data_IF_855074332242
#
_entry.id   IF_855074332242
#
_cell.length_a   1.000
_cell.length_b   1.000
_cell.length_c   1.000
_cell.angle_alpha   90.00
_cell.angle_beta   90.00
_cell.angle_gamma   90.00
#
_symmetry.space_group_name_H-M   'P 1'
#
loop_
_entity.id
_entity.type
_entity.pdbx_description
1 polymer ?
2 non-polymer ?
3 water ?
#
# COMPACT_ATOMS: atom_id res chain seq x y z
N UNK A 1 1.38 35.64 -0.08
CA UNK A 1 0.19 36.28 -0.64
C UNK A 1 0.52 36.93 -1.98
N UNK A 2 1.45 37.88 -1.93
CA UNK A 2 2.06 38.40 -3.13
C UNK A 2 3.25 37.51 -3.51
N UNK A 3 3.38 36.40 -2.79
CA UNK A 3 4.50 35.50 -2.98
C UNK A 3 4.18 34.48 -4.05
N UNK A 4 5.03 34.41 -5.09
CA UNK A 4 4.77 33.51 -6.21
C UNK A 4 4.95 32.08 -5.75
N UNK A 5 4.28 31.14 -6.38
CA UNK A 5 4.44 29.75 -5.98
C UNK A 5 4.85 28.87 -7.14
N UNK A 6 6.07 29.09 -7.61
CA UNK A 6 6.62 28.37 -8.74
C UNK A 6 6.65 26.88 -8.49
N UNK A 7 6.99 26.48 -7.28
CA UNK A 7 7.24 25.07 -7.03
C UNK A 7 5.93 24.27 -6.94
N UNK A 8 4.91 24.83 -6.30
CA UNK A 8 3.59 24.17 -6.30
C UNK A 8 3.06 24.05 -7.74
N UNK A 9 3.42 25.02 -8.58
CA UNK A 9 3.03 24.96 -9.98
C UNK A 9 3.69 23.79 -10.68
N UNK A 10 4.94 23.50 -10.31
CA UNK A 10 5.62 22.33 -10.88
C UNK A 10 4.92 21.04 -10.46
N UNK A 11 4.47 20.98 -9.21
CA UNK A 11 3.74 19.81 -8.71
C UNK A 11 2.45 19.56 -9.48
N UNK A 12 1.60 20.59 -9.60
CA UNK A 12 0.38 20.49 -10.39
C UNK A 12 0.64 20.02 -11.81
N UNK A 13 1.71 20.55 -12.41
CA UNK A 13 2.06 20.25 -13.79
C UNK A 13 2.51 18.79 -13.93
N UNK A 14 3.22 18.32 -12.91
CA UNK A 14 3.73 16.97 -12.89
C UNK A 14 2.59 15.97 -12.77
N UNK A 15 1.68 16.24 -11.82
CA UNK A 15 0.55 15.35 -11.59
C UNK A 15 -0.38 15.32 -12.79
N UNK A 16 -0.55 16.47 -13.44
CA UNK A 16 -1.34 16.52 -14.66
C UNK A 16 -0.87 15.50 -15.70
N UNK A 17 0.44 15.35 -15.88
CA UNK A 17 0.98 14.33 -16.80
C UNK A 17 0.51 12.93 -16.43
N UNK A 18 0.28 12.72 -15.14
CA UNK A 18 -0.12 11.42 -14.62
C UNK A 18 -1.63 11.23 -14.68
N UNK A 19 -2.33 12.22 -15.23
CA UNK A 19 -3.78 12.15 -15.30
C UNK A 19 -4.47 12.74 -14.08
N UNK A 20 -3.71 12.92 -12.99
CA UNK A 20 -4.24 13.53 -11.79
C UNK A 20 -4.46 15.02 -12.00
N UNK A 21 -5.69 15.40 -12.31
CA UNK A 21 -5.96 16.77 -12.80
C UNK A 21 -6.49 17.71 -11.70
N UNK A 22 -6.93 17.12 -10.59
CA UNK A 22 -7.44 17.92 -9.47
C UNK A 22 -6.61 17.68 -8.20
N UNK A 23 -6.00 18.74 -7.67
CA UNK A 23 -5.13 18.59 -6.52
C UNK A 23 -5.32 19.67 -5.46
N UNK A 24 -5.04 19.31 -4.20
CA UNK A 24 -4.96 20.28 -3.11
C UNK A 24 -3.59 20.17 -2.45
N UNK A 25 -2.75 21.17 -2.64
CA UNK A 25 -1.37 21.13 -2.13
C UNK A 25 -1.20 21.86 -0.80
N UNK A 26 -0.78 21.15 0.23
CA UNK A 26 -0.46 21.77 1.52
C UNK A 26 0.96 21.40 1.97
N UNK A 27 1.38 21.98 3.09
CA UNK A 27 2.66 21.65 3.66
C UNK A 27 2.67 20.22 4.19
N UNK A 28 3.86 19.65 4.30
CA UNK A 28 4.06 18.39 5.02
C UNK A 28 5.19 18.66 6.00
N UNK A 29 5.23 17.91 7.11
CA UNK A 29 6.32 18.14 8.06
C UNK A 29 7.67 17.61 7.56
N UNK A 30 7.68 16.85 6.47
CA UNK A 30 8.96 16.36 5.96
C UNK A 30 9.57 17.45 5.08
N UNK A 31 10.82 17.84 5.37
CA UNK A 31 11.47 18.89 4.57
C UNK A 31 11.56 18.47 3.11
N UNK A 32 11.20 19.37 2.19
CA UNK A 32 11.28 19.06 0.77
C UNK A 32 10.14 18.22 0.19
N UNK A 33 9.09 18.00 0.98
CA UNK A 33 7.89 17.33 0.45
C UNK A 33 6.62 18.05 0.87
N UNK A 34 5.66 18.09 -0.05
CA UNK A 34 4.35 18.67 0.23
C UNK A 34 3.29 17.58 0.32
N UNK A 35 2.24 17.86 1.09
CA UNK A 35 1.05 17.01 1.10
C UNK A 35 0.18 17.35 -0.10
N UNK A 36 -0.20 16.33 -0.86
CA UNK A 36 -1.01 16.58 -2.04
C UNK A 36 -2.25 15.71 -2.04
N UNK A 37 -3.41 16.34 -1.81
CA UNK A 37 -4.67 15.63 -1.82
C UNK A 37 -5.17 15.44 -3.26
N UNK A 38 -5.54 14.21 -3.58
CA UNK A 38 -6.16 13.91 -4.86
C UNK A 38 -7.44 13.10 -4.62
N UNK A 39 -8.26 12.91 -5.64
CA UNK A 39 -9.49 12.14 -5.48
C UNK A 39 -9.22 10.67 -5.18
N UNK A 40 -8.00 10.23 -5.51
CA UNK A 40 -7.62 8.83 -5.38
C UNK A 40 -6.72 8.53 -4.17
N UNK A 41 -6.43 9.54 -3.36
CA UNK A 41 -5.55 9.32 -2.23
C UNK A 41 -4.63 10.50 -2.00
N UNK A 42 -3.90 10.47 -0.89
CA UNK A 42 -2.93 11.52 -0.60
C UNK A 42 -1.57 11.11 -1.13
N UNK A 43 -0.91 12.02 -1.83
CA UNK A 43 0.45 11.79 -2.34
C UNK A 43 1.42 12.71 -1.66
N UNK A 44 2.55 12.17 -1.23
CA UNK A 44 3.66 13.04 -0.84
C UNK A 44 4.53 13.27 -2.06
N UNK A 45 4.71 14.54 -2.39
CA UNK A 45 5.42 14.93 -3.59
C UNK A 45 6.57 15.86 -3.21
N UNK A 46 7.75 15.66 -3.79
CA UNK A 46 8.87 16.57 -3.53
C UNK A 46 8.50 17.97 -4.03
N UNK A 47 9.12 19.00 -3.45
CA UNK A 47 8.80 20.38 -3.83
C UNK A 47 8.85 20.60 -5.34
N UNK A 48 9.80 19.96 -6.01
CA UNK A 48 9.99 20.13 -7.46
C UNK A 48 9.08 19.25 -8.30
N UNK A 49 8.24 18.45 -7.64
CA UNK A 49 7.29 17.61 -8.34
C UNK A 49 7.83 16.37 -9.04
N UNK A 50 9.12 16.05 -8.89
CA UNK A 50 9.73 14.94 -9.63
C UNK A 50 9.62 13.57 -8.98
N UNK A 51 9.45 13.55 -7.67
CA UNK A 51 9.30 12.28 -6.96
C UNK A 51 8.02 12.21 -6.16
N UNK A 52 7.37 11.06 -6.21
CA UNK A 52 6.09 10.86 -5.58
C UNK A 52 6.10 9.60 -4.74
N UNK A 53 5.43 9.64 -3.60
CA UNK A 53 5.27 8.46 -2.80
C UNK A 53 3.90 8.52 -2.14
N UNK A 54 3.20 7.39 -2.16
CA UNK A 54 1.84 7.35 -1.64
C UNK A 54 1.87 7.50 -0.13
N UNK A 55 0.88 8.20 0.41
CA UNK A 55 0.70 8.25 1.84
C UNK A 55 0.31 6.87 2.35
N UNK A 56 0.19 6.72 3.66
CA UNK A 56 0.28 7.84 4.60
C UNK A 56 1.68 8.04 5.19
N UNK A 57 1.85 9.14 5.91
CA UNK A 57 3.11 9.44 6.59
C UNK A 57 2.91 9.29 8.08
N UNK A 58 3.95 8.80 8.75
CA UNK A 58 3.91 8.61 10.18
C UNK A 58 4.95 9.46 10.89
N UNK A 59 4.56 9.90 12.09
CA UNK A 59 5.43 10.54 13.06
C UNK A 59 5.66 9.49 14.11
N UNK A 60 6.91 9.04 14.25
CA UNK A 60 7.19 7.98 15.20
C UNK A 60 8.01 8.48 16.40
N UNK A 61 7.99 9.78 16.64
CA UNK A 61 8.77 10.35 17.75
C UNK A 61 8.24 9.98 19.14
N UNK A 62 6.92 9.82 19.28
CA UNK A 62 6.30 9.53 20.56
C UNK A 62 6.27 8.05 20.90
N UNK A 63 5.36 7.66 21.78
CA UNK A 63 5.30 6.26 22.22
C UNK A 63 4.59 5.36 21.22
N UNK A 64 3.72 5.94 20.40
CA UNK A 64 3.12 5.21 19.29
C UNK A 64 3.26 6.02 18.04
N UNK A 65 3.34 5.33 16.90
CA UNK A 65 3.27 6.02 15.62
C UNK A 65 1.91 6.71 15.49
N UNK A 66 1.91 7.94 15.03
CA UNK A 66 0.67 8.57 14.62
C UNK A 66 0.70 8.84 13.12
N UNK A 67 -0.43 8.59 12.48
CA UNK A 67 -0.60 8.84 11.07
C UNK A 67 -0.87 10.34 10.89
N UNK A 68 0.15 11.07 10.44
CA UNK A 68 0.01 12.51 10.30
C UNK A 68 -0.83 12.93 9.11
N UNK A 69 -0.86 12.10 8.08
CA UNK A 69 -1.76 12.34 6.95
C UNK A 69 -3.21 12.42 7.45
N UNK A 70 -3.60 11.46 8.29
CA UNK A 70 -4.98 11.45 8.79
C UNK A 70 -5.26 12.57 9.81
N UNK A 71 -4.25 12.88 10.63
CA UNK A 71 -4.37 14.01 11.55
C UNK A 71 -4.61 15.30 10.77
N UNK A 72 -3.89 15.47 9.67
CA UNK A 72 -4.09 16.61 8.78
C UNK A 72 -5.51 16.63 8.18
N UNK A 73 -6.01 15.44 7.81
CA UNK A 73 -7.31 15.33 7.15
C UNK A 73 -8.49 15.57 8.10
N UNK A 74 -8.23 15.49 9.41
CA UNK A 74 -9.26 15.78 10.39
C UNK A 74 -9.81 17.18 10.17
N UNK A 75 -9.00 18.07 9.60
CA UNK A 75 -9.47 19.41 9.32
C UNK A 75 -10.53 19.36 8.22
N UNK A 76 -10.24 18.64 7.14
CA UNK A 76 -11.19 18.43 6.06
C UNK A 76 -12.40 17.64 6.56
N UNK A 77 -12.15 16.69 7.46
CA UNK A 77 -13.25 15.88 7.99
C UNK A 77 -14.22 16.74 8.80
N UNK A 78 -13.71 17.41 9.84
CA UNK A 78 -14.52 18.26 10.70
C UNK A 78 -15.26 19.37 9.96
N UNK A 79 -14.79 19.71 8.77
CA UNK A 79 -15.41 20.75 7.95
C UNK A 79 -16.62 20.24 7.17
N UNK A 80 -16.98 18.97 7.35
CA UNK A 80 -18.19 18.42 6.74
C UNK A 80 -19.23 18.10 7.81
N UNK A 81 -19.06 18.70 8.98
CA UNK A 81 -19.86 18.37 10.15
C UNK A 81 -21.36 18.62 9.97
N UNK A 82 -21.71 19.60 9.15
CA UNK A 82 -23.13 19.90 8.95
C UNK A 82 -23.78 18.95 7.94
N UNK A 83 -22.97 18.17 7.24
CA UNK A 83 -23.52 17.13 6.37
C UNK A 83 -23.47 15.75 7.03
N UNK A 84 -22.87 15.66 8.21
CA UNK A 84 -22.81 14.39 8.93
C UNK A 84 -24.17 14.07 9.54
N UNK A 85 -24.55 12.80 9.51
CA UNK A 85 -25.72 12.36 10.25
C UNK A 85 -25.28 11.95 11.65
N UNK A 86 -25.63 12.77 12.63
CA UNK A 86 -25.08 12.67 13.97
C UNK A 86 -26.07 12.11 14.98
N UNK A 87 -25.61 11.10 15.74
CA UNK A 87 -26.36 10.58 16.87
C UNK A 87 -25.56 10.83 18.14
N UNK A 88 -25.86 11.93 18.82
CA UNK A 88 -25.04 12.40 19.90
C UNK A 88 -25.31 11.60 21.16
N UNK A 89 -24.27 11.42 21.97
CA UNK A 89 -24.43 10.68 23.21
C UNK A 89 -24.77 11.68 24.32
N UNK A 90 -25.67 11.30 25.24
CA UNK A 90 -26.05 12.13 26.40
C UNK A 90 -24.87 12.81 27.11
N UNK A 91 -23.98 12.11 27.80
CA UNK A 91 -22.73 12.78 28.19
C UNK A 91 -21.54 12.24 27.42
N UNK A 92 -21.26 12.93 26.33
CA UNK A 92 -20.26 12.56 25.36
C UNK A 92 -18.91 12.37 26.03
N UNK A 93 -18.33 11.19 25.83
CA UNK A 93 -16.96 10.93 26.28
C UNK A 93 -16.04 10.86 25.06
N UNK A 94 -16.62 10.43 23.93
CA UNK A 94 -15.88 10.18 22.70
C UNK A 94 -16.74 10.50 21.49
N UNK A 95 -16.11 11.02 20.45
CA UNK A 95 -16.77 11.23 19.17
C UNK A 95 -16.12 10.38 18.09
N UNK A 96 -16.89 9.55 17.40
CA UNK A 96 -16.35 8.85 16.24
C UNK A 96 -17.09 9.24 14.97
N UNK A 97 -16.37 9.21 13.87
CA UNK A 97 -16.94 9.49 12.57
C UNK A 97 -16.86 8.22 11.73
N UNK A 98 -18.03 7.69 11.36
CA UNK A 98 -18.12 6.44 10.63
C UNK A 98 -18.52 6.63 9.17
N UNK A 99 -17.68 6.12 8.26
CA UNK A 99 -18.01 6.02 6.85
C UNK A 99 -18.86 4.76 6.65
N UNK A 100 -20.10 4.94 6.20
CA UNK A 100 -21.05 3.83 6.20
C UNK A 100 -21.72 3.61 4.85
N UNK A 101 -22.37 2.45 4.70
CA UNK A 101 -23.06 2.06 3.46
C UNK A 101 -24.34 1.33 3.84
N UNK A 102 -25.50 1.74 3.30
CA UNK A 102 -26.77 1.15 3.74
C UNK A 102 -26.96 -0.29 3.26
N UNK A 103 -26.06 -0.75 2.39
CA UNK A 103 -26.05 -2.16 1.97
C UNK A 103 -24.87 -2.93 2.56
N UNK A 104 -24.23 -2.35 3.58
CA UNK A 104 -23.05 -2.92 4.21
C UNK A 104 -23.44 -3.75 5.44
N UNK A 105 -23.02 -5.01 5.46
CA UNK A 105 -23.44 -5.94 6.49
C UNK A 105 -23.16 -5.48 7.90
N UNK A 106 -21.90 -5.14 8.17
CA UNK A 106 -21.55 -4.69 9.50
C UNK A 106 -22.00 -3.26 9.77
N UNK A 107 -22.39 -2.55 8.71
CA UNK A 107 -22.98 -1.22 8.92
C UNK A 107 -24.36 -1.38 9.55
N UNK A 108 -25.07 -2.41 9.11
CA UNK A 108 -26.36 -2.74 9.70
C UNK A 108 -26.18 -3.14 11.16
N UNK A 109 -25.15 -3.94 11.45
CA UNK A 109 -24.95 -4.41 12.81
C UNK A 109 -24.62 -3.23 13.71
N UNK A 110 -23.74 -2.36 13.21
CA UNK A 110 -23.32 -1.19 13.96
C UNK A 110 -24.52 -0.28 14.25
N UNK A 111 -25.36 -0.04 13.24
CA UNK A 111 -26.47 0.88 13.43
C UNK A 111 -27.49 0.32 14.42
N UNK A 112 -27.70 -0.99 14.36
CA UNK A 112 -28.56 -1.68 15.31
C UNK A 112 -28.14 -1.37 16.75
N UNK A 113 -26.83 -1.24 16.93
CA UNK A 113 -26.25 -1.07 18.26
C UNK A 113 -26.09 0.41 18.64
N UNK A 114 -26.67 1.31 17.87
CA UNK A 114 -26.49 2.75 18.12
C UNK A 114 -26.79 3.15 19.56
N UNK A 115 -27.86 2.57 20.11
CA UNK A 115 -28.27 2.88 21.47
C UNK A 115 -27.18 2.51 22.48
N UNK A 116 -26.56 1.35 22.27
CA UNK A 116 -25.48 0.86 23.12
C UNK A 116 -24.22 1.74 23.03
N UNK A 117 -23.83 2.13 21.82
CA UNK A 117 -22.76 3.10 21.69
C UNK A 117 -23.10 4.40 22.47
N UNK A 118 -24.27 4.95 22.20
CA UNK A 118 -24.67 6.20 22.86
C UNK A 118 -24.71 6.05 24.40
N UNK A 119 -25.16 4.89 24.87
CA UNK A 119 -25.18 4.62 26.32
C UNK A 119 -23.79 4.68 26.95
N UNK A 120 -22.77 4.34 26.16
CA UNK A 120 -21.39 4.30 26.64
C UNK A 120 -20.66 5.63 26.49
N UNK A 121 -21.36 6.66 26.00
CA UNK A 121 -20.77 7.98 25.93
C UNK A 121 -20.16 8.28 24.57
N UNK A 122 -20.42 7.40 23.62
CA UNK A 122 -19.86 7.55 22.28
C UNK A 122 -20.84 8.18 21.31
N UNK A 123 -20.51 9.36 20.81
CA UNK A 123 -21.28 9.97 19.72
C UNK A 123 -20.84 9.41 18.37
N UNK A 124 -21.79 9.05 17.51
CA UNK A 124 -21.45 8.54 16.20
C UNK A 124 -21.95 9.50 15.12
N UNK A 125 -21.07 9.90 14.23
CA UNK A 125 -21.40 10.78 13.12
C UNK A 125 -21.13 10.04 11.82
N UNK A 126 -22.12 9.97 10.94
CA UNK A 126 -21.96 9.28 9.69
C UNK A 126 -21.56 10.18 8.51
N UNK A 127 -20.61 9.71 7.71
CA UNK A 127 -20.41 10.19 6.33
C UNK A 127 -20.65 9.00 5.40
N UNK A 128 -21.02 9.27 4.16
CA UNK A 128 -21.41 8.22 3.22
C UNK A 128 -20.22 7.66 2.42
N UNK A 129 -20.14 6.34 2.31
CA UNK A 129 -19.08 5.70 1.54
C UNK A 129 -19.61 4.45 0.82
N UNK A 130 -20.28 4.66 -0.32
CA UNK A 130 -20.93 3.57 -1.07
C UNK A 130 -19.96 2.64 -1.78
N UNK A 131 -19.97 1.35 -1.41
CA UNK A 131 -19.09 0.36 -2.04
C UNK A 131 -19.26 0.31 -3.56
N UNK A 132 -20.45 -0.10 -4.01
CA UNK A 132 -20.78 -0.28 -5.42
C UNK A 132 -20.13 0.72 -6.40
N UNK A 133 -19.95 1.96 -5.97
CA UNK A 133 -19.29 2.97 -6.80
C UNK A 133 -19.83 4.38 -6.64
N UNK A 134 -19.21 5.33 -7.32
CA UNK A 134 -19.59 6.75 -7.25
C UNK A 134 -20.84 7.07 -8.06
N UNK A 135 -21.40 6.07 -8.74
CA UNK A 135 -22.68 6.22 -9.42
C UNK A 135 -23.41 4.89 -9.50
N UNK A 136 -24.26 4.63 -8.51
CA UNK A 136 -24.95 3.35 -8.43
C UNK A 136 -26.09 3.37 -7.41
N UNK A 137 -26.73 2.21 -7.26
CA UNK A 137 -27.91 2.02 -6.41
C UNK A 137 -27.75 2.70 -5.04
N UNK A 138 -26.74 2.27 -4.29
CA UNK A 138 -26.53 2.77 -2.95
C UNK A 138 -26.16 4.24 -2.93
N UNK A 139 -25.28 4.64 -3.84
CA UNK A 139 -24.78 6.01 -3.88
C UNK A 139 -25.88 7.05 -4.04
N UNK A 140 -26.83 6.77 -4.93
CA UNK A 140 -27.92 7.69 -5.18
C UNK A 140 -28.88 7.71 -3.99
N UNK A 141 -29.17 6.53 -3.47
CA UNK A 141 -30.04 6.40 -2.30
C UNK A 141 -29.51 7.19 -1.12
N UNK A 142 -28.20 7.15 -0.94
CA UNK A 142 -27.58 7.82 0.20
C UNK A 142 -27.58 9.32 0.03
N UNK A 143 -27.56 9.79 -1.22
CA UNK A 143 -27.72 11.21 -1.49
C UNK A 143 -29.10 11.65 -1.00
N UNK A 144 -30.11 10.82 -1.26
CA UNK A 144 -31.46 11.13 -0.85
C UNK A 144 -31.60 11.11 0.67
N UNK A 145 -30.95 10.15 1.31
CA UNK A 145 -30.97 10.10 2.77
C UNK A 145 -30.31 11.35 3.35
N UNK A 146 -29.17 11.74 2.79
CA UNK A 146 -28.38 12.86 3.30
C UNK A 146 -29.04 14.22 3.10
N UNK A 147 -29.97 14.28 2.14
CA UNK A 147 -30.64 15.54 1.82
C UNK A 147 -32.01 15.66 2.46
N UNK A 148 -32.37 14.69 3.29
CA UNK A 148 -33.68 14.71 3.95
C UNK A 148 -33.75 15.78 5.04
N UNK A 149 -34.97 16.17 5.37
CA UNK A 149 -35.23 17.18 6.40
C UNK A 149 -34.72 16.66 7.74
N UNK A 150 -35.00 15.39 8.00
CA UNK A 150 -34.52 14.71 9.20
C UNK A 150 -33.61 13.54 8.79
N UNK A 151 -32.30 13.82 8.71
CA UNK A 151 -31.34 12.79 8.28
C UNK A 151 -31.35 11.55 9.17
N UNK A 152 -31.50 11.76 10.47
CA UNK A 152 -31.61 10.66 11.43
C UNK A 152 -32.75 9.70 11.08
N UNK A 153 -33.95 10.27 10.87
CA UNK A 153 -35.14 9.49 10.53
C UNK A 153 -34.94 8.75 9.21
N UNK A 154 -34.42 9.46 8.22
CA UNK A 154 -34.16 8.85 6.92
C UNK A 154 -33.16 7.70 7.06
N UNK A 155 -32.12 7.92 7.85
CA UNK A 155 -31.08 6.91 7.91
C UNK A 155 -31.60 5.67 8.61
N UNK A 156 -32.27 5.91 9.72
CA UNK A 156 -32.91 4.84 10.51
C UNK A 156 -33.83 4.02 9.64
N UNK A 157 -34.58 4.70 8.78
CA UNK A 157 -35.57 4.03 7.96
C UNK A 157 -34.93 3.12 6.92
N UNK A 158 -33.91 3.61 6.23
CA UNK A 158 -33.22 2.80 5.22
C UNK A 158 -32.58 1.58 5.86
N UNK A 159 -31.94 1.80 7.01
CA UNK A 159 -31.23 0.74 7.71
C UNK A 159 -32.21 -0.30 8.26
N UNK A 160 -33.42 0.15 8.56
CA UNK A 160 -34.46 -0.75 9.05
C UNK A 160 -35.06 -1.61 7.93
N UNK A 161 -34.94 -1.14 6.68
CA UNK A 161 -35.49 -1.83 5.53
C UNK A 161 -36.72 -1.16 4.91
N UNK A 162 -37.03 0.05 5.37
CA UNK A 162 -38.21 0.80 4.93
C UNK A 162 -38.02 1.54 3.61
N UNK A 163 -36.83 1.44 3.01
CA UNK A 163 -36.56 2.14 1.76
C UNK A 163 -36.33 3.64 1.94
N UNK A 164 -36.05 4.33 0.85
CA UNK A 164 -35.66 5.74 0.94
C UNK A 164 -36.51 6.67 0.06
N UNK A 165 -37.08 7.70 0.69
CA UNK A 165 -37.82 8.74 -0.01
C UNK A 165 -36.84 9.76 -0.59
N UNK A 166 -36.92 9.98 -1.93
CA UNK A 166 -35.95 10.84 -2.64
C UNK A 166 -35.94 12.29 -2.19
N UNK A 167 -34.84 12.98 -2.50
CA UNK A 167 -34.67 14.41 -2.23
C UNK A 167 -33.48 14.88 -3.05
N UNK A 168 -33.29 16.20 -3.15
CA UNK A 168 -32.13 16.72 -3.88
C UNK A 168 -31.45 17.81 -3.07
N UNK A 169 -30.15 18.03 -3.32
CA UNK A 169 -29.30 18.61 -2.30
C UNK A 169 -28.01 19.28 -2.79
N UNK A 170 -27.44 20.12 -1.94
CA UNK A 170 -26.10 20.68 -2.17
C UNK A 170 -25.02 19.63 -1.97
N UNK A 171 -25.25 18.74 -1.01
CA UNK A 171 -24.29 17.71 -0.63
C UNK A 171 -23.87 16.85 -1.83
N UNK A 172 -22.56 16.76 -2.06
CA UNK A 172 -22.06 15.76 -2.98
C UNK A 172 -21.43 14.60 -2.22
N UNK A 173 -22.02 13.41 -2.38
CA UNK A 173 -21.54 12.21 -1.72
C UNK A 173 -20.09 11.94 -2.11
N UNK A 174 -19.75 12.30 -3.35
CA UNK A 174 -18.40 12.19 -3.85
C UNK A 174 -17.35 12.87 -2.95
N UNK A 175 -17.73 13.95 -2.28
CA UNK A 175 -16.85 14.60 -1.31
C UNK A 175 -16.54 13.63 -0.17
N UNK A 176 -17.57 12.94 0.31
CA UNK A 176 -17.39 12.00 1.41
C UNK A 176 -16.50 10.85 0.95
N UNK A 177 -16.72 10.39 -0.28
CA UNK A 177 -15.96 9.24 -0.79
C UNK A 177 -14.47 9.56 -0.92
N UNK A 178 -14.16 10.76 -1.41
CA UNK A 178 -12.76 11.16 -1.57
C UNK A 178 -12.04 11.34 -0.24
N UNK A 179 -12.75 11.88 0.76
CA UNK A 179 -12.16 12.03 2.08
C UNK A 179 -11.83 10.66 2.65
N UNK A 180 -12.79 9.75 2.55
CA UNK A 180 -12.59 8.37 2.94
C UNK A 180 -11.37 7.75 2.29
N UNK A 181 -11.25 7.86 0.97
CA UNK A 181 -10.11 7.28 0.29
C UNK A 181 -8.80 7.91 0.77
N UNK A 182 -8.80 9.24 0.89
CA UNK A 182 -7.64 9.94 1.45
C UNK A 182 -7.26 9.38 2.81
N UNK A 183 -8.26 9.10 3.64
CA UNK A 183 -8.02 8.59 4.99
C UNK A 183 -7.55 7.14 5.00
N UNK A 184 -7.62 6.48 3.86
CA UNK A 184 -7.18 5.10 3.75
C UNK A 184 -8.30 4.10 3.96
N UNK A 185 -9.54 4.57 3.83
CA UNK A 185 -10.71 3.71 3.99
C UNK A 185 -10.74 2.69 2.86
N UNK A 186 -10.68 1.41 3.23
CA UNK A 186 -10.65 0.33 2.24
C UNK A 186 -11.90 -0.56 2.31
N UNK A 187 -12.94 -0.06 2.96
CA UNK A 187 -14.17 -0.82 3.09
C UNK A 187 -14.96 -0.34 4.28
N UNK A 188 -16.23 -0.72 4.35
CA UNK A 188 -17.11 -0.22 5.38
C UNK A 188 -17.51 -1.31 6.38
N UNK A 189 -17.93 -0.92 7.59
CA UNK A 189 -17.89 0.46 8.11
C UNK A 189 -16.45 0.86 8.41
N UNK A 190 -16.13 2.13 8.28
CA UNK A 190 -14.79 2.59 8.61
C UNK A 190 -14.88 3.63 9.72
N UNK A 191 -14.31 3.29 10.88
CA UNK A 191 -14.46 4.12 12.06
C UNK A 191 -13.24 5.00 12.25
N UNK A 192 -13.45 6.30 12.20
CA UNK A 192 -12.34 7.26 12.28
C UNK A 192 -12.39 7.98 13.59
N UNK A 193 -11.27 7.91 14.31
CA UNK A 193 -11.21 8.46 15.66
C UNK A 193 -10.80 9.91 15.62
N UNK A 194 -10.69 10.53 16.79
CA UNK A 194 -10.55 11.97 16.90
C UNK A 194 -9.28 12.55 16.26
N UNK A 195 -8.19 11.76 16.23
CA UNK A 195 -6.96 12.22 15.60
C UNK A 195 -6.78 11.69 14.16
N UNK A 196 -7.82 11.05 13.65
CA UNK A 196 -7.83 10.58 12.27
C UNK A 196 -7.51 9.10 12.15
N UNK A 197 -7.16 8.48 13.26
CA UNK A 197 -6.88 7.06 13.25
C UNK A 197 -8.09 6.29 12.73
N UNK A 198 -7.88 5.46 11.72
CA UNK A 198 -8.94 4.59 11.19
C UNK A 198 -8.82 3.22 11.83
N UNK A 199 -9.84 2.84 12.58
CA UNK A 199 -9.89 1.54 13.24
C UNK A 199 -9.92 0.40 12.22
N UNK A 200 -9.17 -0.68 12.48
CA UNK A 200 -9.24 -1.83 11.56
C UNK A 200 -10.58 -2.56 11.68
N UNK A 201 -11.47 -2.29 10.74
CA UNK A 201 -12.75 -2.97 10.71
C UNK A 201 -13.70 -2.57 11.84
N UNK A 202 -14.75 -3.36 12.01
CA UNK A 202 -15.81 -3.09 12.96
C UNK A 202 -15.48 -3.50 14.40
N UNK A 203 -15.83 -2.64 15.34
CA UNK A 203 -15.82 -3.00 16.75
C UNK A 203 -17.17 -2.65 17.33
N UNK A 204 -17.75 -3.56 18.09
CA UNK A 204 -19.03 -3.31 18.74
C UNK A 204 -18.85 -2.34 19.88
N UNK A 205 -19.98 -1.93 20.50
CA UNK A 205 -19.94 -0.91 21.54
C UNK A 205 -18.93 -1.16 22.67
N UNK A 206 -18.95 -2.34 23.27
CA UNK A 206 -18.06 -2.64 24.41
C UNK A 206 -16.58 -2.54 24.03
N UNK A 207 -16.20 -3.18 22.94
CA UNK A 207 -14.80 -3.20 22.50
C UNK A 207 -14.37 -1.79 22.08
N UNK A 208 -15.28 -1.08 21.41
CA UNK A 208 -14.99 0.25 20.90
C UNK A 208 -14.75 1.22 22.05
N UNK A 209 -15.57 1.11 23.08
CA UNK A 209 -15.45 1.99 24.23
C UNK A 209 -14.09 1.76 24.90
N UNK A 210 -13.76 0.48 25.10
CA UNK A 210 -12.49 0.10 25.67
C UNK A 210 -11.35 0.67 24.83
N UNK A 211 -11.47 0.56 23.51
CA UNK A 211 -10.39 1.04 22.64
C UNK A 211 -10.30 2.55 22.64
N UNK A 212 -11.45 3.21 22.59
CA UNK A 212 -11.48 4.67 22.64
C UNK A 212 -10.87 5.21 23.92
N UNK A 213 -11.12 4.55 25.04
CA UNK A 213 -10.58 5.05 26.30
C UNK A 213 -9.06 5.06 26.23
N UNK A 214 -8.48 4.01 25.65
CA UNK A 214 -7.02 3.92 25.58
C UNK A 214 -6.43 4.82 24.51
N UNK A 215 -7.13 4.94 23.37
CA UNK A 215 -6.67 5.81 22.30
C UNK A 215 -6.58 7.24 22.81
N UNK A 216 -7.58 7.64 23.58
CA UNK A 216 -7.64 8.98 24.16
C UNK A 216 -6.49 9.19 25.13
N UNK A 217 -6.27 8.22 26.01
CA UNK A 217 -5.21 8.33 27.01
C UNK A 217 -3.80 8.42 26.41
N UNK A 218 -3.61 7.87 25.21
CA UNK A 218 -2.27 7.74 24.64
C UNK A 218 -2.10 8.55 23.37
N UNK A 219 -2.98 9.52 23.15
CA UNK A 219 -2.78 10.48 22.07
C UNK A 219 -2.96 11.88 22.63
N UNK A 220 -2.14 12.81 22.16
CA UNK A 220 -2.14 14.18 22.67
C UNK A 220 -3.01 15.10 21.83
N UNK B 7 26.31 6.36 10.65
CA UNK B 7 25.73 5.83 11.89
C UNK B 7 24.21 5.73 11.90
N UNK B 8 23.53 6.80 11.46
CA UNK B 8 22.07 6.86 11.46
C UNK B 8 21.44 6.39 12.77
N UNK B 9 21.93 6.93 13.89
CA UNK B 9 21.44 6.49 15.19
C UNK B 9 19.95 6.75 15.37
N UNK B 10 19.48 7.92 14.96
CA UNK B 10 18.06 8.28 15.19
C UNK B 10 17.11 7.35 14.44
N UNK B 11 17.45 7.05 13.19
CA UNK B 11 16.63 6.12 12.41
C UNK B 11 16.58 4.76 13.10
N UNK B 12 17.76 4.26 13.45
CA UNK B 12 17.86 2.94 14.06
C UNK B 12 17.13 2.88 15.39
N UNK B 13 17.23 3.96 16.17
CA UNK B 13 16.48 4.05 17.42
C UNK B 13 14.97 4.01 17.18
N UNK B 14 14.49 4.83 16.24
CA UNK B 14 13.08 4.82 15.86
C UNK B 14 12.62 3.42 15.43
N UNK B 15 13.40 2.77 14.58
CA UNK B 15 13.06 1.44 14.10
C UNK B 15 13.03 0.40 15.21
N UNK B 16 13.97 0.52 16.15
CA UNK B 16 14.05 -0.44 17.26
C UNK B 16 12.81 -0.34 18.12
N UNK B 17 12.34 0.88 18.36
CA UNK B 17 11.09 1.08 19.08
C UNK B 17 9.93 0.31 18.43
N UNK B 18 10.04 0.05 17.13
CA UNK B 18 8.94 -0.58 16.38
C UNK B 18 9.16 -2.08 16.15
N UNK B 19 10.27 -2.61 16.63
CA UNK B 19 10.60 -4.02 16.43
C UNK B 19 11.12 -4.31 15.03
N UNK B 20 11.57 -3.27 14.34
CA UNK B 20 12.04 -3.38 12.97
C UNK B 20 13.54 -3.57 12.91
N UNK B 21 13.98 -4.45 12.03
CA UNK B 21 15.39 -4.75 11.83
C UNK B 21 15.83 -4.24 10.47
N UNK B 22 16.68 -3.20 10.48
CA UNK B 22 17.26 -2.67 9.25
C UNK B 22 18.48 -3.48 8.87
N UNK B 23 18.63 -3.75 7.58
CA UNK B 23 19.78 -4.49 7.07
C UNK B 23 20.67 -3.57 6.24
N UNK B 24 20.09 -2.45 5.80
CA UNK B 24 20.77 -1.46 4.99
C UNK B 24 20.07 -0.10 5.09
N UNK B 25 20.85 0.96 5.30
CA UNK B 25 20.36 2.32 5.21
C UNK B 25 21.21 3.13 4.24
N UNK B 26 20.58 3.71 3.22
CA UNK B 26 21.30 4.49 2.22
C UNK B 26 20.52 5.70 1.76
N UNK B 27 21.12 6.52 0.92
CA UNK B 27 20.50 7.75 0.44
C UNK B 27 19.20 7.51 -0.29
N UNK B 28 18.49 8.60 -0.56
CA UNK B 28 17.26 8.54 -1.32
C UNK B 28 17.29 9.78 -2.19
N UNK B 29 16.38 9.86 -3.19
CA UNK B 29 16.30 11.06 -4.04
C UNK B 29 15.91 12.30 -3.26
N UNK B 30 15.54 12.13 -1.99
CA UNK B 30 15.11 13.26 -1.18
C UNK B 30 16.13 13.63 -0.13
N UNK B 31 16.64 14.86 -0.22
CA UNK B 31 17.57 15.37 0.79
C UNK B 31 16.97 15.18 2.17
N UNK B 32 17.76 14.61 3.07
CA UNK B 32 17.37 14.50 4.47
C UNK B 32 16.50 13.29 4.76
N UNK B 33 16.33 12.44 3.74
CA UNK B 33 15.52 11.23 3.88
C UNK B 33 16.29 10.01 3.39
N UNK B 34 16.22 8.93 4.16
CA UNK B 34 16.98 7.74 3.83
C UNK B 34 16.11 6.60 3.28
N UNK B 35 16.70 5.79 2.42
CA UNK B 35 16.08 4.53 2.01
C UNK B 35 16.48 3.49 3.04
N UNK B 36 15.51 2.85 3.67
CA UNK B 36 15.81 1.88 4.72
C UNK B 36 15.23 0.52 4.35
N UNK B 37 16.13 -0.45 4.14
CA UNK B 37 15.74 -1.79 3.76
C UNK B 37 15.46 -2.62 5.01
N UNK B 38 14.24 -3.14 5.12
CA UNK B 38 13.90 -4.01 6.25
C UNK B 38 13.45 -5.37 5.74
N UNK B 39 13.26 -6.28 6.66
CA UNK B 39 12.84 -7.62 6.30
C UNK B 39 11.40 -7.68 5.82
N UNK B 40 10.63 -6.64 6.15
CA UNK B 40 9.24 -6.56 5.75
C UNK B 40 9.01 -5.61 4.58
N UNK B 41 10.06 -4.95 4.11
CA UNK B 41 9.90 -4.01 3.00
C UNK B 41 10.83 -2.81 3.05
N UNK B 42 10.61 -1.86 2.15
CA UNK B 42 11.38 -0.62 2.17
C UNK B 42 10.62 0.55 2.83
N UNK B 43 11.27 1.21 3.78
CA UNK B 43 10.72 2.39 4.44
C UNK B 43 11.55 3.60 4.07
N UNK B 44 10.91 4.72 3.83
CA UNK B 44 11.63 5.99 3.75
C UNK B 44 11.53 6.72 5.09
N UNK B 45 12.67 7.08 5.65
CA UNK B 45 12.75 7.61 7.01
C UNK B 45 13.58 8.89 7.01
N UNK B 46 13.09 9.94 7.65
CA UNK B 46 13.87 11.17 7.74
C UNK B 46 15.13 10.95 8.59
N UNK B 47 16.23 11.61 8.22
CA UNK B 47 17.50 11.69 8.96
C UNK B 47 17.33 11.79 10.48
N UNK B 48 16.29 12.51 10.88
CA UNK B 48 16.09 12.78 12.30
C UNK B 48 15.36 11.65 13.01
N UNK B 49 14.96 10.61 12.27
CA UNK B 49 14.32 9.46 12.86
C UNK B 49 12.84 9.65 13.12
N UNK B 50 12.31 10.80 12.74
CA UNK B 50 10.97 11.17 13.15
C UNK B 50 9.85 10.72 12.20
N UNK B 51 10.08 10.81 10.89
CA UNK B 51 9.02 10.52 9.94
C UNK B 51 9.31 9.30 9.07
N UNK B 52 8.26 8.55 8.75
CA UNK B 52 8.36 7.34 7.96
C UNK B 52 7.25 7.29 6.94
N UNK B 53 7.60 6.97 5.70
CA UNK B 53 6.61 6.62 4.68
C UNK B 53 7.02 5.29 4.07
N UNK B 54 6.08 4.36 3.96
CA UNK B 54 6.38 3.09 3.32
C UNK B 54 6.62 3.31 1.84
N UNK B 55 7.62 2.61 1.30
CA UNK B 55 7.89 2.66 -0.15
C UNK B 55 6.72 2.06 -0.91
N UNK B 56 6.78 2.10 -2.24
CA UNK B 56 7.94 2.57 -3.01
C UNK B 56 7.80 4.05 -3.37
N UNK B 57 8.90 4.66 -3.78
CA UNK B 57 8.89 6.01 -4.32
C UNK B 57 8.98 5.98 -5.85
N UNK B 58 8.34 6.94 -6.52
CA UNK B 58 8.34 6.97 -7.98
C UNK B 58 9.02 8.22 -8.52
N UNK B 59 9.87 8.06 -9.54
CA UNK B 59 10.38 9.20 -10.30
C UNK B 59 9.38 9.51 -11.42
N UNK B 60 8.76 10.68 -11.39
CA UNK B 60 7.75 11.00 -12.38
C UNK B 60 8.19 12.10 -13.34
N UNK B 61 9.50 12.35 -13.39
CA UNK B 61 10.06 13.41 -14.23
C UNK B 61 10.11 13.07 -15.72
N UNK B 62 10.42 11.82 -16.05
CA UNK B 62 10.46 11.35 -17.43
C UNK B 62 9.07 11.16 -18.03
N UNK B 63 9.03 10.53 -19.20
CA UNK B 63 7.77 10.32 -19.93
C UNK B 63 6.87 9.34 -19.20
N UNK B 64 7.50 8.36 -18.54
CA UNK B 64 6.76 7.36 -17.78
C UNK B 64 7.31 7.26 -16.36
N UNK B 65 6.41 7.08 -15.37
CA UNK B 65 6.87 6.88 -14.00
C UNK B 65 7.84 5.71 -13.87
N UNK B 66 8.86 5.86 -13.04
CA UNK B 66 9.75 4.77 -12.70
C UNK B 66 9.69 4.56 -11.20
N UNK B 67 9.55 3.31 -10.79
CA UNK B 67 9.70 2.95 -9.39
C UNK B 67 11.18 2.98 -8.99
N UNK B 68 11.64 4.03 -8.31
CA UNK B 68 13.07 4.16 -8.03
C UNK B 68 13.51 3.30 -6.87
N UNK B 69 12.55 2.91 -6.03
CA UNK B 69 12.88 2.02 -4.94
C UNK B 69 13.41 0.72 -5.55
N UNK B 70 12.66 0.16 -6.50
CA UNK B 70 13.04 -1.12 -7.12
C UNK B 70 14.26 -0.98 -8.01
N UNK B 71 14.39 0.16 -8.69
CA UNK B 71 15.57 0.48 -9.47
C UNK B 71 16.83 0.42 -8.61
N UNK B 72 16.77 1.03 -7.42
CA UNK B 72 17.87 0.96 -6.45
C UNK B 72 18.11 -0.47 -6.00
N UNK B 73 17.03 -1.19 -5.77
CA UNK B 73 17.12 -2.55 -5.28
C UNK B 73 17.78 -3.49 -6.31
N UNK B 74 17.78 -3.10 -7.59
CA UNK B 74 18.46 -3.90 -8.64
C UNK B 74 19.95 -4.09 -8.36
N UNK B 75 20.56 -3.16 -7.64
CA UNK B 75 21.94 -3.33 -7.19
C UNK B 75 22.06 -4.52 -6.21
N UNK B 76 21.18 -4.55 -5.21
CA UNK B 76 21.10 -5.69 -4.30
C UNK B 76 20.81 -6.96 -5.08
N UNK B 77 19.91 -6.87 -6.05
CA UNK B 77 19.51 -8.04 -6.84
C UNK B 77 20.67 -8.57 -7.68
N UNK B 78 21.32 -7.68 -8.43
CA UNK B 78 22.43 -8.07 -9.30
C UNK B 78 23.68 -8.51 -8.53
N UNK B 79 23.77 -8.13 -7.27
CA UNK B 79 24.89 -8.54 -6.43
C UNK B 79 24.81 -10.04 -6.18
N UNK B 80 23.61 -10.59 -6.35
CA UNK B 80 23.34 -11.98 -6.03
C UNK B 80 23.45 -12.88 -7.26
N UNK B 81 23.88 -12.30 -8.37
CA UNK B 81 23.92 -13.00 -9.65
C UNK B 81 24.56 -14.40 -9.61
N UNK B 82 25.54 -14.60 -8.73
CA UNK B 82 26.29 -15.85 -8.71
C UNK B 82 25.55 -16.98 -8.02
N UNK B 83 24.56 -16.65 -7.18
CA UNK B 83 23.72 -17.70 -6.62
C UNK B 83 22.34 -17.83 -7.31
N UNK B 84 22.19 -17.18 -8.47
CA UNK B 84 20.99 -17.37 -9.29
C UNK B 84 21.12 -18.63 -10.10
N UNK B 85 19.99 -19.30 -10.37
CA UNK B 85 20.02 -20.37 -11.35
C UNK B 85 19.64 -19.79 -12.70
N UNK B 86 20.62 -19.73 -13.60
CA UNK B 86 20.43 -19.02 -14.85
C UNK B 86 20.19 -19.94 -16.03
N UNK B 87 19.12 -19.69 -16.77
CA UNK B 87 18.89 -20.36 -18.05
C UNK B 87 18.98 -19.33 -19.13
N UNK B 88 20.16 -19.22 -19.74
CA UNK B 88 20.43 -18.13 -20.66
C UNK B 88 19.81 -18.38 -22.03
N UNK B 89 19.40 -17.30 -22.70
CA UNK B 89 18.92 -17.36 -24.07
C UNK B 89 20.12 -17.37 -25.00
N UNK B 90 20.09 -18.22 -26.05
CA UNK B 90 21.21 -18.27 -27.01
C UNK B 90 21.52 -16.89 -27.58
N UNK B 91 20.51 -16.15 -27.98
CA UNK B 91 20.71 -14.76 -28.42
C UNK B 91 19.99 -13.80 -27.46
N UNK B 92 20.65 -13.50 -26.35
CA UNK B 92 20.03 -12.75 -25.26
C UNK B 92 19.61 -11.34 -25.65
N UNK B 93 18.31 -11.06 -25.56
CA UNK B 93 17.79 -9.72 -25.81
C UNK B 93 17.21 -9.09 -24.54
N UNK B 94 16.82 -9.91 -23.58
CA UNK B 94 16.31 -9.41 -22.30
C UNK B 94 16.76 -10.36 -21.21
N UNK B 95 16.93 -9.84 -20.01
CA UNK B 95 17.20 -10.68 -18.86
C UNK B 95 16.08 -10.42 -17.85
N UNK B 96 15.45 -11.49 -17.37
CA UNK B 96 14.51 -11.33 -16.28
C UNK B 96 14.91 -12.21 -15.12
N UNK B 97 14.50 -11.80 -13.93
CA UNK B 97 14.78 -12.54 -12.72
C UNK B 97 13.47 -12.98 -12.11
N UNK B 98 13.39 -14.23 -11.71
CA UNK B 98 12.12 -14.79 -11.33
C UNK B 98 12.17 -15.40 -9.96
N UNK B 99 11.32 -14.89 -9.08
CA UNK B 99 11.12 -15.47 -7.76
C UNK B 99 10.17 -16.63 -7.87
N UNK B 100 10.67 -17.82 -7.55
CA UNK B 100 9.94 -19.06 -7.79
C UNK B 100 9.87 -19.95 -6.57
N UNK B 101 9.01 -20.96 -6.64
CA UNK B 101 8.80 -21.90 -5.54
C UNK B 101 8.48 -23.24 -6.19
N UNK B 102 9.23 -24.28 -5.86
CA UNK B 102 9.06 -25.58 -6.51
C UNK B 102 7.73 -26.28 -6.16
N UNK B 103 6.96 -25.67 -5.26
CA UNK B 103 5.63 -26.19 -4.92
C UNK B 103 4.53 -25.31 -5.48
N UNK B 104 4.89 -24.43 -6.41
CA UNK B 104 3.95 -23.47 -6.99
C UNK B 104 3.56 -23.89 -8.41
N UNK B 105 2.26 -24.09 -8.63
CA UNK B 105 1.80 -24.63 -9.90
C UNK B 105 2.20 -23.82 -11.12
N UNK B 106 1.95 -22.52 -11.08
CA UNK B 106 2.34 -21.69 -12.21
C UNK B 106 3.85 -21.60 -12.38
N UNK B 107 4.60 -21.90 -11.31
CA UNK B 107 6.05 -21.91 -11.42
C UNK B 107 6.52 -23.08 -12.32
N UNK B 108 5.82 -24.21 -12.24
CA UNK B 108 6.13 -25.35 -13.10
C UNK B 108 5.74 -25.07 -14.55
N UNK B 109 4.60 -24.41 -14.72
CA UNK B 109 4.16 -24.01 -16.03
C UNK B 109 5.19 -23.08 -16.67
N UNK B 110 5.63 -22.09 -15.91
CA UNK B 110 6.67 -21.19 -16.41
C UNK B 110 7.94 -21.99 -16.77
N UNK B 111 8.37 -22.86 -15.86
CA UNK B 111 9.63 -23.55 -16.06
C UNK B 111 9.59 -24.50 -17.25
N UNK B 112 8.46 -25.16 -17.45
CA UNK B 112 8.36 -26.14 -18.52
C UNK B 112 8.37 -25.44 -19.88
N UNK B 113 8.19 -24.13 -19.89
CA UNK B 113 8.27 -23.38 -21.14
C UNK B 113 9.62 -22.66 -21.28
N UNK B 114 10.60 -23.06 -20.48
CA UNK B 114 11.88 -22.35 -20.47
C UNK B 114 12.48 -22.18 -21.88
N UNK B 115 12.45 -23.24 -22.69
CA UNK B 115 13.01 -23.18 -24.04
C UNK B 115 12.34 -22.13 -24.91
N UNK B 116 11.04 -21.95 -24.71
CA UNK B 116 10.28 -21.00 -25.50
C UNK B 116 10.60 -19.56 -25.14
N UNK B 117 10.79 -19.30 -23.83
CA UNK B 117 11.29 -17.99 -23.37
C UNK B 117 12.69 -17.74 -23.95
N UNK B 118 13.59 -18.71 -23.76
CA UNK B 118 14.95 -18.63 -24.33
C UNK B 118 14.92 -18.40 -25.83
N UNK B 119 14.07 -19.15 -26.53
CA UNK B 119 13.96 -19.03 -27.97
C UNK B 119 13.59 -17.62 -28.43
N UNK B 120 12.86 -16.88 -27.59
CA UNK B 120 12.50 -15.48 -27.93
C UNK B 120 13.58 -14.49 -27.53
N UNK B 121 14.67 -14.99 -26.97
CA UNK B 121 15.78 -14.13 -26.59
C UNK B 121 15.72 -13.69 -25.15
N UNK B 122 14.91 -14.38 -24.36
CA UNK B 122 14.75 -14.04 -22.94
C UNK B 122 15.54 -15.01 -22.05
N UNK B 123 16.49 -14.47 -21.31
CA UNK B 123 17.24 -15.20 -20.30
C UNK B 123 16.48 -15.17 -18.98
N UNK B 124 16.32 -16.32 -18.33
CA UNK B 124 15.60 -16.39 -17.05
C UNK B 124 16.55 -16.76 -15.93
N UNK B 125 16.56 -15.93 -14.87
CA UNK B 125 17.42 -16.18 -13.72
C UNK B 125 16.53 -16.37 -12.52
N UNK B 126 16.68 -17.50 -11.82
CA UNK B 126 15.86 -17.74 -10.64
C UNK B 126 16.48 -17.32 -9.30
N UNK B 127 15.65 -16.80 -8.40
CA UNK B 127 15.94 -16.74 -6.97
C UNK B 127 14.81 -17.45 -6.25
N UNK B 128 15.06 -17.92 -5.03
CA UNK B 128 14.05 -18.69 -4.30
C UNK B 128 13.10 -17.83 -3.48
N UNK B 129 11.81 -18.15 -3.52
CA UNK B 129 10.82 -17.45 -2.70
C UNK B 129 9.81 -18.45 -2.12
N UNK B 130 10.23 -19.21 -1.10
CA UNK B 130 9.37 -20.22 -0.49
C UNK B 130 8.20 -19.56 0.17
N UNK B 131 7.04 -19.65 -0.46
CA UNK B 131 5.84 -18.92 -0.01
C UNK B 131 5.51 -19.20 1.45
N UNK B 132 5.88 -20.39 1.94
CA UNK B 132 5.55 -20.78 3.29
C UNK B 132 6.60 -20.31 4.31
N UNK B 133 7.45 -19.38 3.90
CA UNK B 133 8.41 -18.76 4.80
C UNK B 133 9.63 -19.62 5.06
N UNK B 134 10.56 -19.12 5.88
CA UNK B 134 11.79 -19.85 6.17
C UNK B 134 11.50 -21.04 7.10
N UNK B 135 12.45 -21.96 7.19
CA UNK B 135 12.28 -23.23 7.94
C UNK B 135 11.22 -24.19 7.36
N UNK B 136 10.51 -23.77 6.32
CA UNK B 136 9.52 -24.64 5.68
C UNK B 136 10.22 -25.64 4.76
N UNK B 137 9.51 -26.72 4.44
CA UNK B 137 10.05 -27.76 3.59
C UNK B 137 10.51 -27.22 2.24
N UNK B 138 9.72 -26.31 1.67
CA UNK B 138 10.04 -25.70 0.39
C UNK B 138 11.35 -24.94 0.51
N UNK B 139 11.49 -24.22 1.63
CA UNK B 139 12.71 -23.48 1.92
C UNK B 139 13.91 -24.43 1.96
N UNK B 140 13.77 -25.53 2.69
CA UNK B 140 14.85 -26.50 2.85
C UNK B 140 15.25 -27.15 1.53
N UNK B 141 14.26 -27.67 0.80
CA UNK B 141 14.55 -28.29 -0.50
C UNK B 141 15.23 -27.28 -1.42
N UNK B 142 14.75 -26.05 -1.41
CA UNK B 142 15.31 -25.06 -2.31
C UNK B 142 16.70 -24.58 -1.88
N UNK B 143 16.93 -24.58 -0.57
CA UNK B 143 18.26 -24.38 -0.04
C UNK B 143 19.21 -25.43 -0.63
N UNK B 144 18.80 -26.70 -0.54
CA UNK B 144 19.65 -27.78 -1.02
C UNK B 144 19.86 -27.68 -2.52
N UNK B 145 18.80 -27.36 -3.25
CA UNK B 145 18.89 -27.17 -4.70
C UNK B 145 19.94 -26.12 -5.04
N UNK B 146 19.84 -24.98 -4.37
CA UNK B 146 20.66 -23.83 -4.66
C UNK B 146 22.12 -24.07 -4.27
N UNK B 147 22.31 -25.06 -3.39
CA UNK B 147 23.65 -25.45 -2.94
C UNK B 147 24.25 -26.60 -3.77
N UNK B 148 23.58 -27.00 -4.83
CA UNK B 148 24.15 -28.05 -5.70
C UNK B 148 25.30 -27.48 -6.52
N UNK B 149 26.18 -28.33 -7.02
CA UNK B 149 27.28 -27.88 -7.86
C UNK B 149 26.77 -27.54 -9.26
N UNK B 150 25.82 -28.34 -9.74
CA UNK B 150 25.13 -28.01 -10.98
C UNK B 150 23.73 -27.58 -10.58
N UNK B 151 23.54 -26.27 -10.44
CA UNK B 151 22.28 -25.76 -9.94
C UNK B 151 21.14 -26.00 -10.91
N UNK B 152 21.42 -25.84 -12.22
CA UNK B 152 20.40 -26.07 -13.24
C UNK B 152 19.95 -27.53 -13.30
N UNK B 153 20.92 -28.43 -13.12
CA UNK B 153 20.63 -29.85 -13.08
C UNK B 153 19.75 -30.13 -11.87
N UNK B 154 20.11 -29.56 -10.72
CA UNK B 154 19.34 -29.79 -9.51
C UNK B 154 17.91 -29.26 -9.62
N UNK B 155 17.76 -28.06 -10.18
CA UNK B 155 16.45 -27.40 -10.27
C UNK B 155 15.54 -28.14 -11.25
N UNK B 156 16.04 -28.43 -12.45
CA UNK B 156 15.28 -29.23 -13.40
C UNK B 156 14.81 -30.55 -12.80
N UNK B 157 15.69 -31.20 -12.05
CA UNK B 157 15.37 -32.51 -11.52
C UNK B 157 14.31 -32.46 -10.45
N UNK B 158 14.41 -31.46 -9.57
CA UNK B 158 13.39 -31.26 -8.56
C UNK B 158 12.03 -30.92 -9.21
N UNK B 159 12.09 -30.08 -10.26
CA UNK B 159 10.87 -29.69 -10.93
C UNK B 159 10.26 -30.87 -11.68
N UNK B 160 11.11 -31.81 -12.13
CA UNK B 160 10.65 -33.01 -12.83
C UNK B 160 10.28 -34.15 -11.89
N UNK B 161 10.38 -33.91 -10.59
CA UNK B 161 9.97 -34.88 -9.59
C UNK B 161 11.01 -35.93 -9.20
N UNK B 162 12.29 -35.68 -9.53
CA UNK B 162 13.36 -36.64 -9.21
C UNK B 162 14.08 -36.38 -7.88
N UNK B 163 13.39 -35.73 -6.93
CA UNK B 163 13.91 -35.58 -5.57
C UNK B 163 15.05 -34.59 -5.44
N UNK B 164 15.30 -34.17 -4.20
CA UNK B 164 16.32 -33.16 -3.93
C UNK B 164 17.47 -33.71 -3.10
N UNK B 165 18.68 -33.73 -3.68
CA UNK B 165 19.89 -34.14 -2.97
C UNK B 165 20.24 -33.10 -1.91
N UNK B 166 20.37 -33.53 -0.65
CA UNK B 166 20.76 -32.61 0.43
C UNK B 166 22.11 -31.93 0.17
N UNK B 167 22.20 -30.65 0.49
CA UNK B 167 23.44 -29.91 0.32
C UNK B 167 23.50 -28.68 1.22
N UNK B 168 24.71 -28.31 1.60
CA UNK B 168 24.94 -27.12 2.41
C UNK B 168 25.97 -26.22 1.73
N UNK B 169 25.77 -24.92 1.86
CA UNK B 169 26.69 -23.93 1.33
C UNK B 169 26.36 -22.55 1.90
N UNK B 170 26.96 -21.52 1.30
CA UNK B 170 26.83 -20.15 1.80
C UNK B 170 25.45 -19.50 1.55
N UNK B 171 24.66 -20.04 0.64
CA UNK B 171 23.37 -19.45 0.33
C UNK B 171 22.47 -19.35 1.56
N UNK B 172 21.85 -18.20 1.75
CA UNK B 172 20.81 -18.07 2.77
C UNK B 172 19.53 -17.61 2.10
N UNK B 173 18.60 -18.55 1.90
CA UNK B 173 17.36 -18.29 1.16
C UNK B 173 16.62 -17.05 1.67
N UNK B 174 16.64 -16.85 2.98
CA UNK B 174 16.08 -15.65 3.60
C UNK B 174 16.51 -14.35 2.90
N UNK B 175 17.74 -14.34 2.39
CA UNK B 175 18.22 -13.21 1.58
C UNK B 175 17.39 -13.02 0.30
N UNK B 176 17.02 -14.12 -0.36
CA UNK B 176 16.23 -14.03 -1.58
C UNK B 176 14.86 -13.53 -1.20
N UNK B 177 14.29 -14.18 -0.20
CA UNK B 177 12.96 -13.85 0.29
C UNK B 177 12.82 -12.38 0.66
N UNK B 178 13.79 -11.86 1.41
CA UNK B 178 13.76 -10.46 1.87
C UNK B 178 13.79 -9.50 0.70
N UNK B 179 14.67 -9.76 -0.27
CA UNK B 179 14.79 -8.92 -1.45
C UNK B 179 13.47 -8.92 -2.23
N UNK B 180 12.84 -10.09 -2.33
CA UNK B 180 11.54 -10.20 -2.99
C UNK B 180 10.51 -9.32 -2.32
N UNK B 181 10.42 -9.44 -0.99
CA UNK B 181 9.49 -8.65 -0.21
C UNK B 181 9.79 -7.17 -0.39
N UNK B 182 11.08 -6.81 -0.44
CA UNK B 182 11.45 -5.41 -0.65
C UNK B 182 10.98 -4.89 -2.02
N UNK B 183 11.19 -5.70 -3.06
CA UNK B 183 10.70 -5.41 -4.40
C UNK B 183 9.17 -5.35 -4.52
N UNK B 184 8.47 -5.95 -3.55
CA UNK B 184 7.02 -5.91 -3.55
C UNK B 184 6.40 -7.23 -3.97
N UNK B 185 7.16 -8.30 -3.88
CA UNK B 185 6.70 -9.60 -4.32
C UNK B 185 5.70 -10.16 -3.31
N UNK B 186 4.49 -10.42 -3.77
CA UNK B 186 3.47 -10.95 -2.87
C UNK B 186 2.95 -12.31 -3.35
N UNK B 187 3.75 -13.00 -4.16
CA UNK B 187 3.37 -14.31 -4.68
C UNK B 187 4.34 -14.81 -5.74
N UNK B 188 4.25 -16.08 -6.09
CA UNK B 188 5.09 -16.68 -7.12
C UNK B 188 4.27 -17.19 -8.32
N UNK B 189 4.87 -17.27 -9.51
CA UNK B 189 6.20 -16.72 -9.80
C UNK B 189 6.04 -15.22 -9.90
N UNK B 190 7.13 -14.49 -9.70
CA UNK B 190 7.05 -13.06 -9.84
C UNK B 190 8.19 -12.66 -10.75
N UNK B 191 7.89 -11.87 -11.76
CA UNK B 191 8.86 -11.60 -12.79
C UNK B 191 9.42 -10.19 -12.62
N UNK B 192 10.74 -10.09 -12.53
CA UNK B 192 11.40 -8.80 -12.28
C UNK B 192 12.21 -8.37 -13.51
N UNK B 193 11.89 -7.17 -14.00
CA UNK B 193 12.55 -6.67 -15.19
C UNK B 193 13.84 -5.92 -14.85
N UNK B 194 14.60 -5.55 -15.88
CA UNK B 194 15.95 -4.99 -15.69
C UNK B 194 16.03 -3.74 -14.82
N UNK B 195 14.92 -2.99 -14.70
CA UNK B 195 14.88 -1.82 -13.80
C UNK B 195 14.09 -2.03 -12.50
N UNK B 196 13.80 -3.29 -12.18
CA UNK B 196 13.15 -3.63 -10.93
C UNK B 196 11.63 -3.72 -11.02
N UNK B 197 11.06 -3.36 -12.18
CA UNK B 197 9.62 -3.42 -12.35
C UNK B 197 9.15 -4.86 -12.16
N UNK B 198 8.17 -5.07 -11.30
CA UNK B 198 7.64 -6.41 -11.05
C UNK B 198 6.36 -6.74 -11.86
N UNK B 199 6.42 -7.82 -12.63
CA UNK B 199 5.22 -8.35 -13.27
C UNK B 199 4.77 -9.53 -12.42
N UNK B 200 3.61 -9.38 -11.77
CA UNK B 200 3.15 -10.49 -10.91
C UNK B 200 2.58 -11.65 -11.74
N UNK B 201 2.84 -12.87 -11.27
CA UNK B 201 2.24 -14.05 -11.85
C UNK B 201 2.84 -14.48 -13.17
N UNK B 202 2.48 -15.71 -13.57
CA UNK B 202 2.95 -16.28 -14.81
C UNK B 202 2.52 -15.41 -15.98
N UNK B 203 3.40 -15.33 -16.98
CA UNK B 203 3.10 -14.69 -18.25
C UNK B 203 3.74 -15.58 -19.30
N UNK B 204 3.02 -15.86 -20.38
CA UNK B 204 3.55 -16.69 -21.45
C UNK B 204 4.71 -16.03 -22.17
N UNK B 205 5.50 -16.84 -22.89
CA UNK B 205 6.64 -16.36 -23.68
C UNK B 205 6.29 -15.21 -24.61
N UNK B 206 5.27 -15.36 -25.47
CA UNK B 206 4.91 -14.28 -26.39
C UNK B 206 4.48 -13.01 -25.66
N UNK B 207 3.67 -13.15 -24.62
CA UNK B 207 3.24 -12.00 -23.84
C UNK B 207 4.44 -11.35 -23.13
N UNK B 208 5.33 -12.18 -22.58
CA UNK B 208 6.49 -11.66 -21.87
C UNK B 208 7.39 -10.93 -22.82
N UNK B 209 7.61 -11.52 -24.00
CA UNK B 209 8.47 -10.90 -25.00
C UNK B 209 7.90 -9.56 -25.43
N UNK B 210 6.59 -9.50 -25.62
CA UNK B 210 5.93 -8.24 -25.98
C UNK B 210 6.12 -7.20 -24.88
N UNK B 211 5.83 -7.57 -23.63
CA UNK B 211 5.93 -6.59 -22.54
C UNK B 211 7.37 -6.09 -22.36
N UNK B 212 8.33 -7.00 -22.49
CA UNK B 212 9.74 -6.62 -22.44
C UNK B 212 10.11 -5.61 -23.52
N UNK B 213 9.70 -5.86 -24.76
CA UNK B 213 9.94 -4.89 -25.84
C UNK B 213 9.31 -3.51 -25.55
N UNK B 214 8.08 -3.49 -25.07
CA UNK B 214 7.41 -2.23 -24.71
C UNK B 214 8.17 -1.53 -23.59
N UNK B 215 8.50 -2.29 -22.56
CA UNK B 215 9.19 -1.76 -21.41
C UNK B 215 10.55 -1.17 -21.77
N UNK B 216 11.28 -1.88 -22.64
CA UNK B 216 12.60 -1.41 -23.06
C UNK B 216 12.49 -0.10 -23.82
N UNK B 217 11.43 0.03 -24.61
CA UNK B 217 11.21 1.25 -25.37
C UNK B 217 10.87 2.41 -24.42
N UNK B 218 10.05 2.12 -23.42
CA UNK B 218 9.65 3.12 -22.43
C UNK B 218 10.79 3.59 -21.52
N UNK B 219 11.80 2.74 -21.32
CA UNK B 219 12.84 3.04 -20.33
C UNK B 219 14.19 3.39 -20.95
N UNK B 220 14.18 3.83 -22.19
CA UNK B 220 15.41 4.23 -22.86
C UNK B 220 15.43 5.71 -23.22
X LIG C 1 7.43 19.80 3.76
#
# INVERSE_FOLDING_TARGET
>A
AMDPEFMDAAIRQSLAKLGVQSTEIQASPVAGMKTVLTHSGVLYVTDDGKHIIQGPMYDVSGAHPVNVTNKLLMSQLNALEKEMIVYKAPDEKHVITVFTDITCGYCHKLHEEMKDYNALGITVRYLAFPRQGLESQAEQDMKSIWCAKDKNKAFDDAMAGKGVKPASCDVNIADHYALGVQLGVSGTPAIVLSNGYVVPGYQGPKEMKAFLDEHQKQTSGK
>B
AMDPEFMDAAIRQSLAKLGVQSTEIQASPVAGMKTVLTHSGVLYVTDDGKHIIQGPMYDVSGAHPVNVTNKLLMSQLNALEKEMIVYKAPDEKHVITVFTDITCGYCHKLHEEMKDYNALGITVRYLAFPRQGLESQAEQDMKSIWCAKDKNKAFDDAMAGKGVKPASCDVNIADHYALGVQLGVSGTPAIVLSNGYVVPGYQGPKEMKAFLDEHQKQTSGK
>C hetero
1 MG MG
#
